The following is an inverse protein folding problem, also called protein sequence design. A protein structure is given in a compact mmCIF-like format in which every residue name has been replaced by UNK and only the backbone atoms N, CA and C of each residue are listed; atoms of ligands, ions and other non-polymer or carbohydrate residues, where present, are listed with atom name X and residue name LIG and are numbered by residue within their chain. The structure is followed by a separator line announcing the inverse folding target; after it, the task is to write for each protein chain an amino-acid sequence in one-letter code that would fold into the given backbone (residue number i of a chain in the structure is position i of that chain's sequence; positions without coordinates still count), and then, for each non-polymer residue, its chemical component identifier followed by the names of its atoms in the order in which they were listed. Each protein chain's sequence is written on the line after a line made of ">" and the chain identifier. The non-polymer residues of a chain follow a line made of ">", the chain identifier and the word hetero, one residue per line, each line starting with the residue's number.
data_IF_035330299225
#
_entry.id   IF_035330299225
#
_cell.length_a   1.000
_cell.length_b   1.000
_cell.length_c   1.000
_cell.angle_alpha   90.00
_cell.angle_beta   90.00
_cell.angle_gamma   90.00
#
_symmetry.space_group_name_H-M   'P 1'
#
loop_
_entity.id
_entity.type
_entity.pdbx_description
1 polymer ?
#
# COMPACT_ATOMS: atom_id res chain seq x y z
N UNK A 1 -15.62 23.39 -19.75
CA UNK A 1 -16.01 22.75 -18.30
C UNK A 1 -16.44 21.54 -18.94
N UNK A 2 -15.33 20.68 -19.04
CA UNK A 2 -15.82 19.41 -19.03
C UNK A 2 -16.43 18.84 -18.05
N UNK A 3 -17.63 18.53 -17.52
CA UNK A 3 -18.17 18.51 -16.39
C UNK A 3 -17.62 16.78 -16.19
N UNK A 4 -17.34 16.41 -15.25
CA UNK A 4 -17.16 15.05 -14.79
C UNK A 4 -18.46 14.05 -15.01
N UNK A 5 -18.44 13.23 -15.33
CA UNK A 5 -19.62 12.53 -15.71
C UNK A 5 -19.68 11.46 -14.17
N UNK A 6 -19.09 11.41 -13.42
CA UNK A 6 -18.88 10.35 -12.08
C UNK A 6 -18.30 10.98 -11.26
N UNK A 7 -19.19 10.46 -9.92
CA UNK A 7 -18.65 10.97 -8.56
C UNK A 7 -17.23 10.49 -8.32
N UNK A 8 -16.79 11.34 -7.69
CA UNK A 8 -15.00 11.41 -7.31
C UNK A 8 -14.72 9.96 -7.22
N UNK A 9 -15.14 9.31 -6.28
CA UNK A 9 -14.98 7.84 -5.79
C UNK A 9 -15.20 6.96 -6.77
N UNK A 10 -16.21 7.05 -7.96
CA UNK A 10 -16.60 5.66 -9.01
C UNK A 10 -15.01 6.24 -9.77
N UNK A 11 -14.68 7.28 -10.20
CA UNK A 11 -13.86 7.96 -11.63
C UNK A 11 -12.32 7.40 -10.09
N UNK A 12 -12.22 7.24 -9.40
CA UNK A 12 -10.98 6.53 -8.82
C UNK A 12 -10.58 5.34 -8.67
N UNK A 13 -12.27 4.62 -8.56
CA UNK A 13 -12.24 3.13 -8.67
C UNK A 13 -11.60 2.84 -10.07
N UNK A 14 -12.69 3.55 -10.84
CA UNK A 14 -12.42 2.92 -12.30
C UNK A 14 -10.47 3.32 -12.99
N UNK A 15 -9.99 4.02 -11.77
CA UNK A 15 -8.52 4.37 -12.12
C UNK A 15 -7.71 3.51 -11.76
N UNK A 16 -7.97 2.72 -10.36
CA UNK A 16 -7.88 1.37 -9.98
C UNK A 16 -7.66 0.46 -10.24
N UNK A 17 -8.84 0.00 -10.94
CA UNK A 17 -9.15 -1.04 -11.83
C UNK A 17 -8.17 -0.93 -13.06
N UNK A 18 -7.71 -0.15 -13.99
CA UNK A 18 -7.13 0.26 -14.42
C UNK A 18 -5.44 0.27 -14.15
N UNK A 19 -5.83 0.28 -12.38
CA UNK A 19 -3.83 0.58 -12.49
C UNK A 19 -3.69 -1.02 -12.22
N UNK A 20 -4.43 -2.09 -11.83
CA UNK A 20 -5.01 -3.26 -11.16
C UNK A 20 -4.59 -3.98 -12.89
N UNK A 21 -4.84 -4.18 -14.08
CA UNK A 21 -4.01 -3.89 -15.26
C UNK A 21 -2.59 -4.37 -15.14
N UNK A 22 -2.20 -2.99 -15.00
CA UNK A 22 -0.65 -2.66 -15.25
C UNK A 22 0.06 -3.45 -14.39
N UNK A 23 -0.62 -3.50 -13.12
CA UNK A 23 -0.17 -4.62 -12.16
C UNK A 23 0.06 -6.60 -12.38
N UNK A 24 -0.91 -6.59 -13.10
CA UNK A 24 -0.90 -7.83 -13.71
C UNK A 24 0.49 -7.88 -14.90
N UNK A 25 0.40 -6.77 -15.95
CA UNK A 25 1.30 -7.37 -16.55
C UNK A 25 2.94 -7.22 -16.23
N UNK A 26 3.00 -6.08 -14.89
CA UNK A 26 4.44 -6.41 -13.98
C UNK A 26 4.53 -8.21 -13.82
N UNK A 27 3.25 -8.26 -12.74
CA UNK A 27 3.66 -9.40 -12.23
C UNK A 27 3.86 -10.72 -13.06
N UNK A 28 3.22 -10.61 -14.54
CA UNK A 28 3.47 -11.56 -15.15
C UNK A 28 4.82 -11.88 -15.77
N UNK A 29 5.32 -10.24 -16.02
CA UNK A 29 6.73 -10.57 -16.81
C UNK A 29 7.54 -10.66 -15.80
N UNK A 30 7.59 -10.46 -14.73
CA UNK A 30 8.68 -10.92 -13.19
C UNK A 30 7.97 -12.57 -12.85
N UNK A 31 7.01 -13.11 -12.67
CA UNK A 31 6.93 -14.60 -12.34
C UNK A 31 7.24 -15.45 -14.20
N UNK A 32 6.13 -15.08 -15.06
CA UNK A 32 5.79 -16.18 -16.42
C UNK A 32 6.66 -15.69 -17.22
N UNK A 33 7.51 -14.71 -17.36
CA UNK A 33 8.10 -14.88 -18.32
C UNK A 33 8.26 -13.17 -19.57
N UNK A 34 8.57 -13.35 -20.42
CA UNK A 34 8.57 -12.23 -21.61
C UNK A 34 6.72 -11.88 -21.29
N UNK A 35 6.77 -10.86 -22.05
CA UNK A 35 4.95 -10.67 -22.84
C UNK A 35 5.30 -9.41 -23.52
N UNK A 36 4.62 -8.86 -24.95
CA UNK A 36 4.42 -8.24 -25.77
C UNK A 36 3.43 -6.97 -24.68
N UNK A 37 3.78 -5.45 -24.89
CA UNK A 37 2.52 -4.46 -24.75
C UNK A 37 2.82 -3.41 -26.04
N UNK A 38 1.68 -3.05 -26.89
CA UNK A 38 2.08 -1.89 -27.56
C UNK A 38 3.78 -2.30 -28.61
N UNK A 39 3.90 -3.29 -29.08
CA UNK A 39 4.97 -3.60 -29.89
C UNK A 39 6.27 -3.47 -28.90
N UNK A 40 5.88 -3.29 -27.92
CA UNK A 40 7.43 -3.67 -26.73
C UNK A 40 7.39 -4.97 -26.24
N UNK A 41 8.43 -5.78 -26.40
CA UNK A 41 9.00 -6.73 -25.66
C UNK A 41 9.64 -6.65 -24.63
N UNK A 42 8.69 -7.07 -23.20
CA UNK A 42 9.13 -6.76 -21.77
C UNK A 42 9.35 -8.24 -21.43
N UNK A 43 10.86 -8.14 -21.07
CA UNK A 43 11.25 -8.63 -20.26
C UNK A 43 12.58 -8.68 -18.76
N UNK A 44 11.93 -9.50 -17.74
CA UNK A 44 12.23 -9.29 -16.36
C UNK A 44 14.07 -9.19 -16.49
N UNK A 45 14.37 -8.29 -15.89
CA UNK A 45 15.79 -8.43 -15.82
C UNK A 45 16.55 -8.65 -14.39
N UNK A 46 15.33 -8.30 -13.60
CA UNK A 46 16.32 -8.63 -12.25
C UNK A 46 16.22 -9.80 -11.72
N UNK A 47 17.63 -9.85 -10.55
CA UNK A 47 17.95 -10.69 -9.96
C UNK A 47 16.95 -11.21 -8.96
N UNK A 48 16.99 -12.88 -8.93
CA UNK A 48 16.24 -14.10 -8.63
C UNK A 48 15.75 -13.31 -7.14
N UNK A 49 16.68 -12.96 -6.22
CA UNK A 49 16.35 -12.60 -5.05
C UNK A 49 15.39 -11.36 -4.95
N UNK A 50 15.73 -9.91 -5.65
CA UNK A 50 15.09 -8.95 -6.28
C UNK A 50 13.51 -9.19 -6.84
N UNK A 51 13.60 -9.69 -8.10
CA UNK A 51 12.14 -10.48 -8.58
C UNK A 51 11.27 -11.31 -7.65
N UNK A 52 11.47 -12.37 -6.83
CA UNK A 52 10.76 -12.85 -6.19
C UNK A 52 10.18 -12.05 -5.08
N UNK A 53 10.86 -11.28 -3.97
CA UNK A 53 10.85 -10.54 -2.98
C UNK A 53 9.84 -9.64 -3.19
N UNK A 54 10.14 -8.78 -4.42
CA UNK A 54 9.39 -7.58 -5.07
C UNK A 54 7.70 -8.14 -5.27
N UNK A 55 7.78 -9.29 -6.48
CA UNK A 55 6.65 -9.77 -6.80
C UNK A 55 5.56 -10.43 -5.51
N UNK A 56 5.98 -11.13 -4.75
CA UNK A 56 5.52 -11.39 -3.41
C UNK A 56 4.88 -10.11 -2.86
N UNK A 57 5.68 -8.96 -2.81
CA UNK A 57 5.07 -8.07 -1.77
C UNK A 57 4.06 -7.12 -2.94
N UNK A 58 3.96 -7.15 -4.00
CA UNK A 58 3.41 -6.19 -5.04
C UNK A 58 2.28 -6.98 -5.26
N UNK A 59 2.29 -8.22 -5.55
CA UNK A 59 0.87 -9.27 -5.25
C UNK A 59 0.17 -9.00 -3.86
N UNK A 60 0.70 -9.06 -2.50
CA UNK A 60 0.22 -8.64 -1.37
C UNK A 60 -0.66 -7.37 -1.12
N UNK A 61 0.00 -6.58 -2.35
CA UNK A 61 -0.66 -4.74 -2.26
C UNK A 61 -1.60 -4.77 -3.34
N UNK A 62 -1.76 -5.39 -4.44
CA UNK A 62 -2.71 -5.92 -5.11
C UNK A 62 -3.92 -6.65 -4.77
N UNK A 63 -3.62 -7.31 -3.73
CA UNK A 63 -5.09 -8.39 -3.16
C UNK A 63 -5.50 -7.13 -2.24
N UNK A 64 -4.51 -6.45 -1.24
CA UNK A 64 -5.33 -5.48 -0.47
C UNK A 64 -5.90 -4.06 -1.20
N UNK A 65 -5.61 -3.65 -2.65
CA UNK A 65 -6.44 -2.80 -3.15
C UNK A 65 -7.22 -3.51 -3.86
N UNK A 66 -7.74 -4.52 -4.29
CA UNK A 66 -8.87 -5.50 -5.08
C UNK A 66 -10.06 -4.97 -3.37
N UNK A 67 -9.50 -6.00 -2.11
CA UNK A 67 -10.23 -5.78 -1.06
C UNK A 67 -10.47 -4.03 -0.84
N UNK A 68 -9.82 -2.80 -1.18
CA UNK A 68 -10.44 -1.68 -1.13
C UNK A 68 -11.75 -1.25 -1.99
N UNK A 69 -11.24 -2.12 -3.24
CA UNK A 69 -12.37 -1.51 -4.29
C UNK A 69 -13.82 -2.42 -4.20
N UNK A 70 -13.75 -3.49 -3.04
CA UNK A 70 -14.77 -4.07 -2.43
C UNK A 70 -15.60 -3.32 -1.21
N UNK A 71 -14.73 -2.71 -0.77
CA UNK A 71 -14.91 -1.41 0.27
C UNK A 71 -15.40 -0.17 -0.51
N UNK A 72 -15.01 0.23 -1.72
CA UNK A 72 -15.75 1.40 -1.93
C UNK A 72 -17.51 2.12 -1.72
N UNK A 73 -18.03 0.66 -1.56
CA UNK A 73 -19.24 0.78 -1.37
C UNK A 73 -20.05 1.08 -0.09
N UNK A 74 -19.08 1.15 0.93
CA UNK A 74 -19.20 0.85 2.24
C UNK A 74 -19.72 2.54 2.81
N UNK A 75 -20.33 2.55 3.63
CA UNK A 75 -20.46 4.03 4.09
C UNK A 75 -20.78 3.86 5.71
N UNK A 76 -20.25 4.77 6.60
CA UNK A 76 -20.31 4.82 8.28
C UNK A 76 -19.42 3.71 8.33
N UNK A 77 -19.79 3.30 9.91
CA UNK A 77 -18.56 2.73 10.35
C UNK A 77 -17.45 1.71 9.87
N UNK A 78 -18.43 0.88 9.31
CA UNK A 78 -17.60 -0.17 8.02
C UNK A 78 -16.28 0.38 7.30
N UNK A 79 -16.25 1.82 7.19
CA UNK A 79 -15.17 2.43 6.88
C UNK A 79 -14.17 2.87 7.06
N UNK A 80 -13.90 2.48 8.38
CA UNK A 80 -13.03 2.41 9.53
C UNK A 80 -11.72 1.76 9.17
N UNK A 81 -12.07 0.43 8.48
CA UNK A 81 -11.60 -1.17 8.59
C UNK A 81 -10.64 -0.04 7.24
N UNK A 82 -11.02 0.60 6.17
CA UNK A 82 -10.46 0.68 5.08
C UNK A 82 -8.96 1.13 4.92
N UNK A 83 -9.19 1.83 6.63
CA UNK A 83 -7.82 2.27 7.08
C UNK A 83 -6.59 1.29 7.15
N UNK A 84 -6.23 0.43 7.62
CA UNK A 84 -5.25 -0.32 7.63
C UNK A 84 -5.08 -1.53 6.54
N UNK A 85 -6.22 -1.78 5.75
CA UNK A 85 -6.07 -2.44 4.61
C UNK A 85 -5.13 -1.25 3.36
N UNK A 86 -5.63 -0.35 3.47
CA UNK A 86 -4.71 0.97 2.40
C UNK A 86 -3.84 0.97 3.04
N UNK A 87 -3.16 1.06 4.42
CA UNK A 87 -1.54 1.71 4.88
C UNK A 87 -0.94 -0.24 4.58
N UNK A 88 -1.51 -1.44 4.78
CA UNK A 88 -1.21 -2.64 4.20
C UNK A 88 -0.53 -2.55 2.49
N UNK A 89 -1.59 -1.81 2.16
CA UNK A 89 -1.13 -1.78 0.68
C UNK A 89 0.03 -0.96 0.09
N UNK A 90 -0.33 0.19 0.48
CA UNK A 90 0.69 1.38 0.46
C UNK A 90 2.32 0.96 1.18
N UNK A 91 2.29 0.01 2.44
CA UNK A 91 3.49 -0.15 2.71
C UNK A 91 4.12 -1.49 1.95
N UNK A 92 3.10 -2.49 1.37
CA UNK A 92 3.38 -3.48 0.41
C UNK A 92 4.35 -3.21 -1.03
N UNK A 93 3.56 -1.83 -1.60
CA UNK A 93 4.15 -1.15 -2.69
C UNK A 93 5.27 -0.84 -2.53
N UNK A 94 5.75 0.15 -1.69
CA UNK A 94 6.62 0.59 -1.21
C UNK A 94 7.88 -0.55 -0.88
N UNK A 95 7.78 -1.38 -0.20
CA UNK A 95 8.72 -2.55 0.37
C UNK A 95 9.07 -3.39 -0.87
N UNK A 96 8.15 -2.99 -2.07
CA UNK A 96 8.22 -3.56 -3.30
C UNK A 96 9.03 -3.25 -4.32
N UNK A 97 8.99 -2.05 -4.71
CA UNK A 97 9.64 -0.52 -4.96
C UNK A 97 11.02 -0.63 -4.23
N UNK A 98 11.25 -0.78 -2.98
CA UNK A 98 12.48 -0.78 -2.18
C UNK A 98 13.58 -1.88 -2.75
N UNK A 99 12.63 -2.93 -2.54
CA UNK A 99 13.79 -4.51 -2.87
C UNK A 99 14.32 -4.71 -4.15
N UNK A 100 13.11 -4.20 -5.51
CA UNK A 100 13.36 -4.54 -6.61
C UNK A 100 14.46 -3.42 -7.10
N UNK A 101 14.98 -2.29 -6.42
CA UNK A 101 15.35 -1.25 -6.92
C UNK A 101 17.21 -1.25 -6.01
N UNK A 102 17.11 -1.78 -4.64
CA UNK A 102 18.16 -2.36 -4.41
C UNK A 102 19.19 -3.31 -4.58
N UNK A 103 20.17 -3.59 -4.03
CA UNK A 103 20.83 -4.62 -4.74
C UNK A 103 20.28 -6.26 -4.07
N UNK A 104 20.98 -7.08 -4.87
CA UNK A 104 20.87 -8.20 -4.19
C UNK A 104 21.14 -8.89 -2.96
N UNK A 105 21.83 -8.29 -1.95
CA UNK A 105 22.18 -8.20 -0.93
C UNK A 105 21.07 -8.03 0.15
N UNK A 106 20.87 -6.87 -0.41
CA UNK A 106 19.20 -6.39 0.41
C UNK A 106 18.34 -7.67 0.19
N UNK A 107 17.95 -7.79 -0.97
CA UNK A 107 16.78 -8.75 -0.63
C UNK A 107 17.28 -10.27 -0.28
N UNK A 108 18.62 -10.80 -0.38
CA UNK A 108 19.14 -11.66 -0.08
C UNK A 108 18.77 -11.95 1.70
N UNK A 109 19.08 -10.92 2.35
CA UNK A 109 19.23 -10.72 3.61
C UNK A 109 17.24 -10.56 3.92
N UNK A 110 16.54 -10.26 3.09
CA UNK A 110 14.77 -9.88 3.51
C UNK A 110 14.40 -11.34 3.04
N UNK A 111 14.44 -12.46 2.60
CA UNK A 111 14.21 -13.55 2.09
C UNK A 111 15.15 -14.36 3.74
N UNK A 112 16.09 -14.10 4.14
CA UNK A 112 16.69 -14.99 5.04
C UNK A 112 16.32 -14.21 6.56
N UNK A 113 15.05 -13.28 6.10
CA UNK A 113 14.42 -12.38 7.66
C UNK A 113 12.96 -13.35 7.62
N UNK A 114 12.70 -13.88 6.68
CA UNK A 114 11.21 -14.69 6.17
C UNK A 114 11.22 -15.57 7.39
N UNK A 115 12.32 -16.79 7.72
CA UNK A 115 12.86 -17.73 8.34
C UNK A 115 12.84 -17.67 10.18
N UNK A 116 14.02 -16.40 10.29
CA UNK A 116 14.38 -15.56 11.21
C UNK A 116 12.91 -15.33 12.13
N UNK A 117 11.59 -14.14 11.25
CA UNK A 117 11.07 -13.96 11.28
C UNK A 117 9.76 -14.40 11.99
N UNK A 118 9.72 -15.71 11.53
CA UNK A 118 8.86 -16.82 11.77
C UNK A 118 9.84 -17.98 12.87
N UNK A 119 10.92 -17.98 13.14
CA UNK A 119 11.23 -18.94 14.71
C UNK A 119 11.54 -17.69 15.82
N UNK A 120 11.33 -16.43 15.47
CA UNK A 120 11.56 -15.39 16.27
C UNK A 120 9.88 -14.94 16.47
N UNK A 121 9.12 -15.26 15.94
CA UNK A 121 7.41 -15.08 16.73
C UNK A 121 7.28 -15.99 17.50
N UNK A 122 7.72 -17.42 17.42
CA UNK A 122 7.74 -18.30 18.71
C UNK A 122 8.39 -18.32 19.70
N UNK A 123 9.57 -17.60 19.74
CA UNK A 123 10.52 -17.55 20.59
C UNK A 123 11.41 -15.86 20.73
N UNK A 124 9.95 -15.53 21.33
CA UNK A 124 9.75 -14.03 21.83
C UNK A 124 9.74 -13.22 23.23
N UNK A 125 10.40 -12.48 23.64
CA UNK A 125 9.80 -11.99 25.10
C UNK A 125 9.48 -10.99 24.97
N UNK A 126 8.39 -10.16 25.32
CA UNK A 126 7.60 -8.85 25.55
C UNK A 126 7.14 -8.25 26.71
N UNK A 127 6.46 -7.25 26.96
CA UNK A 127 6.29 -6.38 27.93
C UNK A 127 7.61 -5.87 29.30
N UNK A 128 7.35 -5.67 30.53
CA UNK A 128 8.55 -5.44 31.01
C UNK A 128 8.24 -5.80 32.34
N UNK A 129 9.27 -5.64 33.43
CA UNK A 129 9.26 -6.03 34.86
C UNK A 129 8.29 -7.45 35.11
N UNK A 130 7.45 -7.19 35.81
CA UNK A 130 6.51 -8.18 36.34
C UNK A 130 5.39 -8.49 35.06
N UNK A 131 5.30 -7.45 33.96
CA UNK A 131 4.57 -7.72 33.22
C UNK A 131 5.30 -7.75 32.11
N UNK A 132 6.05 -9.09 32.16
CA UNK A 132 6.64 -9.59 31.12
C UNK A 132 5.95 -10.81 30.38
N UNK A 133 5.67 -11.55 28.89
CA UNK A 133 5.57 -12.34 29.00
C UNK A 133 6.75 -13.37 27.96
N UNK A 134 7.32 -14.35 28.14
CA UNK A 134 8.09 -14.89 26.95
C UNK A 134 7.56 -16.29 26.52
N UNK A 135 7.20 -16.30 25.08
CA UNK A 135 6.92 -17.71 24.02
C UNK A 135 8.23 -17.86 23.85
N UNK A 136 8.27 -19.38 24.53
CA UNK A 136 9.50 -20.19 23.65
C UNK A 136 8.89 -21.51 23.10
N UNK A 137 9.48 -22.27 22.21
CA UNK A 137 9.22 -23.49 21.54
C UNK A 137 10.46 -23.58 20.90
N UNK A 138 11.14 -22.93 21.08
CA UNK A 138 13.22 -23.84 21.08
C UNK A 138 13.39 -23.77 22.40
N UNK A 139 14.09 -24.78 22.43
CA UNK A 139 15.10 -25.08 23.76
C UNK A 139 15.96 -24.34 24.11
N UNK A 140 16.98 -24.26 22.86
CA UNK A 140 17.97 -23.03 23.30
C UNK A 140 17.91 -22.34 22.48
N UNK A 141 16.84 -20.78 21.98
CA UNK A 141 17.07 -19.87 21.38
C UNK A 141 18.16 -18.83 20.97
N UNK A 142 19.07 -19.00 21.97
CA UNK A 142 19.97 -18.06 21.93
C UNK A 142 21.61 -18.98 21.30
N UNK A 143 21.47 -20.31 21.27
CA UNK A 143 22.21 -20.94 20.63
C UNK A 143 21.60 -20.90 18.73
N UNK A 144 20.17 -21.42 18.59
CA UNK A 144 19.65 -21.05 17.35
C UNK A 144 20.17 -19.88 16.92
N UNK A 145 19.78 -18.47 17.43
CA UNK A 145 20.05 -17.26 16.60
C UNK A 145 21.44 -17.14 16.61
N UNK A 146 22.64 -17.91 17.03
CA UNK A 146 23.89 -17.61 16.98
C UNK A 146 24.16 -17.99 15.21
N UNK A 147 23.27 -19.63 15.60
CA UNK A 147 24.06 -20.85 14.59
C UNK A 147 23.70 -20.03 13.59
N UNK A 148 21.90 -20.28 13.22
CA UNK A 148 21.64 -20.36 12.19
C UNK A 148 21.13 -18.87 11.42
N UNK A 149 20.79 -17.43 12.74
CA UNK A 149 20.53 -16.43 12.00
C UNK A 149 21.44 -15.32 12.87
N UNK A 150 22.79 -15.34 12.52
CA UNK A 150 23.78 -14.73 12.70
C UNK A 150 23.65 -13.26 12.64
N UNK A 151 23.44 -12.93 11.41
CA UNK A 151 23.17 -11.66 10.88
C UNK A 151 21.85 -10.74 11.53
N UNK A 152 20.62 -11.00 11.99
CA UNK A 152 19.92 -11.09 13.14
C UNK A 152 20.22 -10.88 14.52
N UNK A 153 21.44 -10.67 14.92
CA UNK A 153 22.16 -11.20 16.79
C UNK A 153 22.44 -9.74 17.11
N UNK A 154 21.90 -9.02 17.75
CA UNK A 154 22.10 -7.61 18.49
C UNK A 154 21.18 -6.92 18.59
N UNK A 155 21.78 -5.56 19.15
CA UNK A 155 20.60 -4.91 19.37
C UNK A 155 20.53 -4.01 18.01
N UNK A 156 19.18 -3.87 17.35
CA UNK A 156 19.24 -3.31 15.98
C UNK A 156 19.28 -4.10 15.16
N UNK A 157 19.38 -5.03 14.81
CA UNK A 157 19.63 -6.07 13.73
C UNK A 157 18.41 -7.37 13.39
N UNK A 158 17.44 -6.94 14.30
CA UNK A 158 16.19 -7.62 14.57
C UNK A 158 15.44 -7.73 13.41
N UNK A 159 15.28 -6.62 12.60
CA UNK A 159 15.06 -6.72 11.09
C UNK A 159 15.48 -7.00 9.52
N UNK A 160 14.68 -7.25 8.89
CA UNK A 160 15.32 -7.29 7.33
C UNK A 160 15.97 -6.19 6.60
N UNK A 161 15.41 -4.88 6.87
CA UNK A 161 16.33 -3.48 6.75
C UNK A 161 16.25 -2.60 8.37
N UNK A 162 17.00 -1.42 8.13
CA UNK A 162 17.05 -0.69 9.57
C UNK A 162 17.22 0.83 8.78
N UNK A 163 16.67 1.10 7.66
CA UNK A 163 15.66 2.20 6.77
C UNK A 163 14.27 2.09 7.42
N UNK A 164 13.68 3.31 7.87
CA UNK A 164 12.34 3.65 8.08
C UNK A 164 11.69 3.77 6.46
N UNK A 165 10.23 4.15 6.84
CA UNK A 165 9.63 4.32 5.60
C UNK A 165 10.01 5.25 4.87
N UNK A 166 10.48 6.52 4.95
CA UNK A 166 10.75 7.65 4.03
C UNK A 166 12.31 7.40 3.66
N UNK A 167 13.02 7.05 4.78
CA UNK A 167 14.42 6.51 3.55
C UNK A 167 14.21 5.46 2.46
N UNK A 168 13.50 4.47 2.82
CA UNK A 168 13.15 3.18 2.14
C UNK A 168 12.80 3.94 0.46
N UNK A 169 11.48 4.83 0.79
CA UNK A 169 11.13 5.84 -0.15
C UNK A 169 12.58 7.09 -0.77
N UNK A 170 13.24 7.09 -0.15
CA UNK A 170 14.01 8.29 -0.83
C UNK A 170 15.12 7.19 -1.89
N UNK A 171 15.77 5.88 -1.02
CA UNK A 171 16.28 4.91 -1.85
C UNK A 171 15.77 4.54 -3.26
N UNK A 172 14.52 4.26 -3.10
CA UNK A 172 13.68 4.60 -4.76
C UNK A 172 13.69 5.51 -5.36
N UNK A 173 13.54 6.50 -4.97
CA UNK A 173 13.85 7.68 -6.16
C UNK A 173 15.27 8.16 -6.54
N UNK A 174 16.08 7.78 -5.37
CA UNK A 174 17.69 7.37 -5.88
C UNK A 174 18.30 6.55 -6.62
N UNK A 175 17.19 5.28 -6.89
CA UNK A 175 17.76 3.89 -7.55
C UNK A 175 16.85 3.60 -8.64
N UNK A 176 15.69 3.73 -8.86
CA UNK A 176 14.36 3.24 -10.05
C UNK A 176 14.40 4.57 -10.30
N UNK A 177 14.62 6.26 -9.99
CA UNK A 177 14.19 7.17 -10.57
C UNK A 177 13.14 8.10 -9.64
N UNK A 178 13.52 9.68 -9.62
CA UNK A 178 12.83 10.65 -9.05
C UNK A 178 11.35 10.07 -9.24
N UNK A 179 10.24 10.03 -10.66
CA UNK A 179 8.70 9.47 -10.25
C UNK A 179 8.39 8.97 -9.01
N UNK A 180 9.40 7.67 -9.10
CA UNK A 180 8.66 6.58 -8.53
C UNK A 180 9.52 7.03 -7.29
N UNK A 181 9.73 7.62 -6.64
CA UNK A 181 9.90 8.41 -5.32
C UNK A 181 9.30 9.17 -4.72
N UNK A 182 9.02 10.43 -5.62
CA UNK A 182 7.66 11.37 -5.68
C UNK A 182 6.31 10.72 -4.96
N UNK A 183 5.87 9.74 -5.86
CA UNK A 183 4.51 9.09 -5.84
C UNK A 183 4.76 8.09 -4.97
N UNK A 184 5.74 7.41 -4.56
CA UNK A 184 5.09 6.61 -2.80
C UNK A 184 5.49 7.73 -1.62
N UNK A 185 6.41 8.85 -1.86
CA UNK A 185 6.00 10.08 -1.11
C UNK A 185 4.90 10.80 -0.99
N UNK A 186 4.28 10.76 -1.72
CA UNK A 186 2.79 11.27 -1.74
C UNK A 186 1.58 10.29 -1.11
N UNK A 187 1.93 9.01 -1.66
CA UNK A 187 1.22 7.77 -1.30
C UNK A 187 1.05 8.01 0.68
N UNK A 188 2.80 7.92 1.07
CA UNK A 188 2.94 7.69 2.70
C UNK A 188 2.57 9.27 2.97
N UNK A 189 2.71 10.35 2.74
CA UNK A 189 1.94 11.50 3.07
C UNK A 189 0.61 11.96 3.56
N UNK A 190 0.05 11.11 2.13
CA UNK A 190 -1.63 11.45 2.33
C UNK A 190 -1.92 10.39 3.51
N UNK A 191 -1.64 8.79 4.17
CA UNK A 191 -2.33 7.88 4.46
C UNK A 191 -1.72 7.65 5.86
N UNK A 192 -0.39 7.58 5.24
CA UNK A 192 0.75 6.88 6.78
C UNK A 192 0.23 7.20 8.18
N UNK A 193 0.09 8.99 8.23
CA UNK A 193 0.00 9.73 9.80
C UNK A 193 -1.30 9.41 10.07
N UNK A 194 -2.31 9.49 9.56
CA UNK A 194 -3.92 9.45 9.49
C UNK A 194 -4.43 8.30 10.08
N UNK A 195 -3.96 7.24 9.27
CA UNK A 195 -4.25 5.25 9.45
C UNK A 195 -3.23 4.93 10.74
N UNK A 196 -2.14 5.64 11.18
CA UNK A 196 -1.52 5.40 12.15
C UNK A 196 -2.21 5.19 13.48
N UNK A 197 -2.70 6.57 13.44
CA UNK A 197 -3.95 7.22 14.67
C UNK A 197 -5.13 6.24 14.94
N UNK A 198 -5.67 5.95 13.84
CA UNK A 198 -7.01 5.38 13.26
C UNK A 198 -6.90 3.71 13.69
N UNK A 199 -5.86 2.94 13.02
CA UNK A 199 -5.39 1.79 13.55
C UNK A 199 -5.06 1.95 15.14
N UNK A 200 -4.28 2.35 15.58
CA UNK A 200 -3.90 2.10 17.03
C UNK A 200 -4.87 2.74 18.08
N UNK A 201 -5.96 3.28 17.73
CA UNK A 201 -7.17 4.16 18.42
C UNK A 201 -7.02 5.17 19.74
N UNK A 202 -6.06 6.04 18.61
CA UNK A 202 -5.83 7.11 19.37
C UNK A 202 -6.77 8.56 19.65
N UNK A 203 -6.92 8.81 20.43
CA UNK A 203 -7.83 10.19 20.94
C UNK A 203 -8.22 11.12 19.57
N UNK A 204 -7.00 11.30 19.11
CA UNK A 204 -7.06 12.04 17.81
C UNK A 204 -7.91 10.98 16.50
N UNK A 205 -7.11 9.60 15.97
CA UNK A 205 -7.95 8.99 15.46
C UNK A 205 -9.06 8.81 15.39
N UNK A 206 -9.89 8.39 17.06
CA UNK A 206 -11.01 8.49 17.01
C UNK A 206 -12.19 9.36 16.59
N UNK A 207 -11.70 10.57 16.95
CA UNK A 207 -11.76 11.83 16.74
C UNK A 207 -12.32 12.10 15.29
N UNK A 208 -10.99 11.95 14.94
CA UNK A 208 -10.78 12.22 13.29
C UNK A 208 -12.07 11.41 12.11
N UNK A 209 -11.96 9.88 12.87
CA UNK A 209 -12.88 9.37 12.04
C UNK A 209 -14.50 9.44 12.13
N UNK A 210 -15.04 10.16 13.43
CA UNK A 210 -16.41 10.10 13.58
C UNK A 210 -16.23 11.69 13.46
N UNK A 211 -15.35 12.35 12.90
CA UNK A 211 -15.83 13.66 12.37
C UNK A 211 -15.90 14.40 13.87
N UNK A 212 -15.60 14.10 15.01
CA UNK A 212 -16.03 14.76 16.42
C UNK A 212 -15.01 16.12 16.47
N UNK A 213 -13.92 16.18 16.11
CA UNK A 213 -13.14 17.12 15.83
C UNK A 213 -13.88 18.42 14.97
N UNK A 214 -14.57 18.03 13.74
CA UNK A 214 -15.44 19.34 13.21
C UNK A 214 -16.41 19.63 13.96
N UNK A 215 -16.40 21.71 13.62
CA UNK A 215 -17.42 22.29 13.95
C UNK A 215 -18.61 21.92 12.83
N UNK A 216 -20.24 21.47 13.40
CA UNK A 216 -21.43 21.08 12.55
C UNK A 216 -22.02 20.65 13.52
N UNK A 217 -22.94 20.13 12.40
CA UNK A 217 -24.21 19.49 12.54
C UNK A 217 -23.33 17.67 12.82
N UNK A 218 -23.89 17.06 13.80
CA UNK A 218 -23.52 15.69 13.86
C UNK A 218 -25.05 14.82 13.65
N UNK A 219 -25.15 14.39 12.38
CA UNK A 219 -26.37 13.70 11.81
C UNK A 219 -25.61 12.48 11.16
N UNK A 220 -26.28 11.74 10.96
CA UNK A 220 -26.07 10.35 10.45
C UNK A 220 -25.77 10.44 9.33
N UNK A 221 -26.34 11.40 8.39
CA UNK A 221 -26.10 11.59 6.82
C UNK A 221 -25.01 12.18 6.92
N UNK A 222 -24.25 13.36 7.74
CA UNK A 222 -23.17 14.21 7.75
C UNK A 222 -22.14 12.98 7.88
N UNK A 223 -22.32 12.07 8.64
CA UNK A 223 -20.50 11.39 9.34
C UNK A 223 -21.43 9.99 7.86
N UNK A 224 -22.25 9.62 7.51
CA UNK A 224 -22.18 9.12 5.99
C UNK A 224 -21.10 9.43 5.02
N UNK A 225 -21.26 10.86 4.63
CA UNK A 225 -20.88 11.28 3.51
C UNK A 225 -19.22 11.61 3.99
N UNK A 226 -19.09 12.07 5.27
CA UNK A 226 -17.41 11.85 5.97
C UNK A 226 -17.16 11.22 5.66
N UNK A 227 -17.53 10.04 5.69
CA UNK A 227 -17.09 8.37 5.10
C UNK A 227 -16.67 8.15 3.96
N UNK A 228 -17.59 9.16 2.76
CA UNK A 228 -17.33 8.81 1.40
C UNK A 228 -15.47 9.60 0.81
N UNK A 229 -15.56 10.75 1.72
CA UNK A 229 -14.28 11.03 1.60
C UNK A 229 -13.31 10.85 2.12
N UNK A 230 -13.51 10.10 2.90
CA UNK A 230 -12.49 9.29 3.80
C UNK A 230 -11.82 8.01 2.59
N UNK A 231 -12.71 7.36 2.02
CA UNK A 231 -12.52 6.43 0.87
C UNK A 231 -11.92 7.36 -0.64
N UNK A 232 -12.21 8.31 -0.71
CA UNK A 232 -12.01 9.53 -1.97
C UNK A 232 -9.90 9.49 -1.38
N UNK A 233 -9.83 9.98 -0.52
CA UNK A 233 -8.24 10.16 0.18
C UNK A 233 -7.41 9.11 0.24
N UNK A 234 -8.28 7.60 0.46
CA UNK A 234 -7.46 6.47 0.93
C UNK A 234 -7.49 6.05 -0.69
N UNK A 235 -8.33 6.22 -1.89
CA UNK A 235 -7.98 6.14 -3.29
C UNK A 235 -6.97 6.41 -3.67
N UNK A 236 -6.64 7.96 -3.35
CA UNK A 236 -6.23 9.18 -3.85
C UNK A 236 -4.42 8.00 -3.47
N UNK A 237 -4.29 7.94 -2.28
CA UNK A 237 -3.39 7.29 -1.21
C UNK A 237 -2.43 6.51 -1.98
N UNK A 238 -3.60 5.19 -2.46
CA UNK A 238 -3.09 3.88 -2.90
C UNK A 238 -2.63 4.10 -4.09
N UNK A 239 -3.81 4.63 -5.08
CA UNK A 239 -3.55 4.96 -6.22
C UNK A 239 -1.78 5.93 -6.92
N UNK A 240 -1.34 6.37 -5.50
CA UNK A 240 -0.29 7.06 -5.84
C UNK A 240 0.84 6.27 -5.45
N UNK A 241 0.62 4.92 -4.49
CA UNK A 241 1.51 4.20 -4.06
C UNK A 241 1.44 3.11 -5.22
N UNK A 242 0.57 2.35 -5.98
CA UNK A 242 0.62 1.55 -7.25
C UNK A 242 1.17 2.44 -8.08
N UNK A 243 0.97 4.04 -8.83
CA UNK A 243 2.56 4.09 -9.82
C UNK A 243 2.81 4.71 -9.35
N UNK A 244 3.78 4.75 -8.05
CA UNK A 244 4.94 4.61 -7.39
C UNK A 244 5.91 3.39 -7.80
N UNK A 245 5.12 2.19 -7.79
CA UNK A 245 5.63 0.73 -7.71
C UNK A 245 5.60 0.66 -9.54
N UNK A 246 4.99 0.70 -9.67
CA UNK A 246 4.89 0.28 -11.63
C UNK A 246 5.48 1.49 -12.27
N UNK A 247 6.36 2.60 -11.66
CA UNK A 247 6.70 3.58 -12.62
C UNK A 247 8.46 2.95 -11.93
N UNK A 248 8.27 2.66 -10.80
CA UNK A 248 9.81 1.85 -10.31
C UNK A 248 10.53 0.34 -11.01
N UNK A 249 9.52 -0.42 -11.14
CA UNK A 249 8.96 -1.51 -12.32
C UNK A 249 9.61 -1.24 -13.25
N UNK A 250 9.10 -0.78 -13.89
CA UNK A 250 8.78 -0.76 -15.52
C UNK A 250 9.80 0.18 -15.73
N UNK A 251 10.56 1.32 -14.92
CA UNK A 251 11.43 2.06 -15.45
C UNK A 251 13.07 1.81 -15.03
N UNK A 252 12.89 0.73 -13.88
CA UNK A 252 13.64 0.32 -13.49
C UNK A 252 14.83 -0.35 -14.26
N UNK A 253 13.77 -1.15 -15.35
CA UNK A 253 14.21 -2.29 -16.41
C UNK A 253 14.12 -1.28 -17.81
N UNK A 254 14.14 -0.13 -18.13
CA UNK A 254 13.46 0.46 -19.29
C UNK A 254 12.61 0.15 -20.27
N UNK A 255 11.54 -0.18 -19.48
CA UNK A 255 10.58 -0.89 -20.02
C UNK A 255 9.49 0.25 -20.46
N UNK A 256 9.78 0.80 -21.73
CA UNK A 256 9.14 2.53 -22.21
C UNK A 256 7.70 2.51 -22.44
N UNK A 257 6.73 1.58 -22.90
CA UNK A 257 5.91 1.31 -23.49
C UNK A 257 4.88 1.64 -22.20
N UNK A 258 5.23 0.74 -21.23
CA UNK A 258 3.99 0.07 -20.26
C UNK A 258 4.50 1.64 -18.83
N UNK A 259 5.66 2.13 -19.15
CA UNK A 259 5.90 3.40 -18.18
C UNK A 259 5.02 4.53 -18.63
N UNK A 260 5.03 5.05 -19.99
CA UNK A 260 4.45 5.97 -20.78
C UNK A 260 3.12 5.90 -20.72
N UNK A 261 2.12 4.32 -20.30
CA UNK A 261 1.05 4.46 -20.02
C UNK A 261 0.49 4.51 -18.65
N UNK A 262 1.46 4.14 -17.85
CA UNK A 262 1.11 4.37 -16.53
C UNK A 262 1.45 6.00 -16.16
N UNK A 263 2.24 7.22 -16.85
CA UNK A 263 2.33 8.28 -17.01
C UNK A 263 0.88 8.71 -17.28
N UNK A 264 -0.04 8.10 -18.01
CA UNK A 264 -1.13 8.70 -18.19
C UNK A 264 -2.44 8.17 -17.24
N UNK A 265 -2.11 7.23 -16.32
CA UNK A 265 -3.24 6.49 -15.03
C UNK A 265 -2.36 8.07 -14.22
N UNK A 266 -1.38 8.43 -13.86
CA UNK A 266 -0.69 8.95 -13.03
C UNK A 266 -1.11 10.77 -13.06
N UNK A 267 -1.20 11.13 -14.58
CA UNK A 267 -1.44 12.90 -14.91
C UNK A 267 -3.20 12.71 -14.78
N UNK A 268 -3.99 11.31 -14.69
CA UNK A 268 -5.63 11.31 -14.77
C UNK A 268 -5.57 11.13 -12.92
N UNK A 269 -4.45 10.76 -11.92
CA UNK A 269 -5.11 10.70 -11.06
C UNK A 269 -4.73 12.31 -10.26
N UNK A 270 -3.79 12.92 -10.56
CA UNK A 270 -3.64 14.44 -10.40
C UNK A 270 -4.39 14.90 -10.93
N UNK A 271 -5.29 15.20 -11.81
CA UNK A 271 -6.23 15.72 -12.50
C UNK A 271 -7.33 15.66 -11.18
N UNK A 272 -8.07 14.15 -11.02
CA UNK A 272 -8.84 14.39 -10.13
C UNK A 272 -8.90 14.48 -8.57
N UNK A 273 -7.27 14.35 -8.26
CA UNK A 273 -7.22 14.88 -6.97
C UNK A 273 -6.79 15.96 -6.66
N UNK A 274 -6.36 16.95 -7.89
CA UNK A 274 -6.53 18.66 -7.74
C UNK A 274 -7.89 18.99 -7.40
N UNK A 275 -8.92 18.66 -8.00
CA UNK A 275 -10.23 19.28 -8.28
C UNK A 275 -10.66 18.94 -6.50
N UNK A 276 -11.65 19.94 -6.15
CA UNK A 276 -12.52 19.57 -4.68
C UNK A 276 -14.06 18.98 -5.32
N UNK A 277 -13.93 17.91 -3.95
CA UNK A 277 -14.71 17.43 -4.45
C UNK A 277 -16.57 17.37 -4.79
N UNK A 278 -16.65 18.93 -4.69
CA UNK A 278 -17.81 19.57 -5.11
C UNK A 278 -17.63 20.05 -6.60
N UNK A 279 -16.86 19.69 -7.71
CA UNK A 279 -16.45 19.54 -9.12
C UNK A 279 -16.87 18.22 -9.80
N UNK A 280 -17.04 17.14 -8.70
CA UNK A 280 -17.79 16.23 -8.98
C UNK A 280 -19.78 15.78 -8.83
N UNK A 281 -20.16 15.32 -9.73
CA UNK A 281 -21.77 14.55 -9.36
C UNK A 281 -21.77 14.41 -8.18
N UNK A 282 -22.83 14.32 -7.12
CA UNK A 282 -23.18 13.50 -6.08
C UNK A 282 -23.02 12.28 -6.12
N UNK A 283 -22.75 11.15 -5.15
CA UNK A 283 -22.47 9.89 -5.26
C UNK A 283 -24.45 9.71 -5.46
N UNK A 284 -25.07 8.85 -6.22
CA UNK A 284 -26.55 8.36 -6.28
C UNK A 284 -26.96 7.99 -5.23
N UNK A 285 -27.74 8.13 -4.33
CA UNK A 285 -28.23 7.56 -3.12
C UNK A 285 -28.27 5.89 -3.52
N UNK A 286 -27.68 5.04 -2.76
CA UNK A 286 -27.77 3.71 -3.07
C UNK A 286 -29.82 3.62 -2.51
N UNK A 287 -30.59 2.73 -3.49
CA UNK A 287 -31.76 2.31 -3.20
C UNK A 287 -31.34 1.67 -2.16
N UNK A 288 -32.13 1.96 -1.01
CA UNK A 288 -32.61 1.49 0.32
C UNK A 288 -32.95 0.26 -0.33
N UNK A 289 -32.43 -0.92 0.45
CA UNK A 289 -33.27 -2.43 -0.08
C UNK A 289 -34.73 -2.28 0.39
N UNK A 290 -35.38 -2.04 -0.06
CA UNK A 290 -36.63 -2.36 0.09
C UNK A 290 -37.03 -3.68 -0.21
N UNK A 291 -36.52 -4.88 0.65
CA UNK A 291 -36.87 -5.91 0.90
C UNK A 291 -37.31 -5.82 2.63
N UNK A 292 -38.02 -6.75 3.57
CA UNK A 292 -39.38 -6.83 2.72
C UNK A 292 -40.64 -6.65 3.97
N UNK A 293 -41.45 -5.90 3.71
CA UNK A 293 -43.10 -5.66 4.01
C UNK A 293 -44.15 -6.22 3.52
N UNK A 294 -44.04 -7.81 2.89
CA UNK A 294 -44.94 -8.25 2.53
C UNK A 294 -45.06 -9.69 3.56
#
# INVERSE_FOLDING_TARGET
>A
MDTEELPLLDALRGLAMLQQEFLRLALFVASEGPATFEGEELTCTLGDGQRRTSTFLAMAAGQSLETLLHMAKLRGIPVRDAYPVARSAIESFVNASYLLAESDNVAARAIRYIDFAAWRHHNRKFGSGEFSIEVRSDPDPRATLTQEYPEFSGKGNGSWTSLDVPSRIRRVGELAGRRSGLRLLAAYGLIYSLSSEIIHGSPFGASYFYSAHLKGERTTEAFQAATVSHLEEIFIGVLHAGCGYLAAFFGHQNMRAPLNAEEMIFARLLELSTKPSSSFPPAMPQAADTEGEQ
#
